data_IF_248787227826
#
_entry.id   IF_248787227826
#
_cell.length_a   1.000
_cell.length_b   1.000
_cell.length_c   1.000
_cell.angle_alpha   90.00
_cell.angle_beta   90.00
_cell.angle_gamma   90.00
#
_symmetry.space_group_name_H-M   'P 1'
#
loop_
_entity.id
_entity.type
_entity.pdbx_description
1 polymer ?
#
# COMPACT_ATOMS: atom_id res chain seq x y z
N UNK A 1 -2.27 9.66 1.50
CA UNK A 1 -1.56 8.74 2.02
C UNK A 1 -2.07 6.85 1.45
N UNK A 2 -0.99 6.56 0.65
CA UNK A 2 -1.07 5.34 0.28
C UNK A 2 -0.90 4.01 1.74
N UNK A 3 -2.14 3.47 1.01
CA UNK A 3 -2.20 2.44 1.91
C UNK A 3 -1.51 0.71 1.88
N UNK A 4 -0.60 0.10 2.47
CA UNK A 4 -0.35 -1.23 2.11
C UNK A 4 -1.14 -2.33 2.67
N UNK A 5 -1.20 -3.91 1.76
CA UNK A 5 -2.11 -4.66 2.30
C UNK A 5 -2.28 -4.63 3.89
N UNK A 6 -1.23 -4.70 4.38
CA UNK A 6 -1.47 -4.95 5.76
C UNK A 6 -2.52 -3.57 6.65
N UNK A 7 -2.26 -2.04 6.24
CA UNK A 7 -3.40 -1.39 6.59
C UNK A 7 -4.67 -1.29 6.57
N UNK A 8 -4.56 -1.77 4.78
CA UNK A 8 -6.33 -2.78 4.56
C UNK A 8 -6.65 -3.15 5.40
N UNK A 9 -5.78 -4.31 5.99
CA UNK A 9 -6.44 -5.16 6.65
C UNK A 9 -7.01 -4.97 7.96
N UNK A 10 -6.00 -4.11 8.76
CA UNK A 10 -6.42 -3.62 9.75
C UNK A 10 -7.70 -2.49 9.81
N UNK A 11 -7.43 -1.76 8.64
CA UNK A 11 -8.70 -0.67 8.82
C UNK A 11 -10.52 -1.09 8.49
N UNK A 12 -9.99 -2.92 7.84
CA UNK A 12 -11.04 -4.15 7.81
C UNK A 12 -11.59 -4.35 9.08
N UNK A 13 -10.84 -4.08 9.78
CA UNK A 13 -10.82 -4.86 11.35
C UNK A 13 -11.34 -3.83 12.45
N UNK A 14 -11.18 -2.61 11.85
CA UNK A 14 -11.39 -1.38 12.70
C UNK A 14 -10.24 -1.28 13.85
N UNK A 15 -9.12 -1.63 13.55
CA UNK A 15 -8.16 -1.54 14.53
C UNK A 15 -7.77 0.48 15.05
N UNK A 16 -7.92 0.57 16.06
CA UNK A 16 -8.20 1.80 16.59
C UNK A 16 -6.77 2.73 16.28
N UNK A 17 -5.71 2.42 16.55
CA UNK A 17 -4.21 2.92 16.46
C UNK A 17 -4.32 3.04 14.79
N UNK A 18 -4.79 2.40 13.56
CA UNK A 18 -4.74 3.02 12.21
C UNK A 18 -5.52 3.92 12.22
N UNK A 19 -7.11 4.23 12.76
CA UNK A 19 -7.99 5.34 12.74
C UNK A 19 -7.10 6.14 13.12
N UNK A 20 -6.48 6.48 14.24
CA UNK A 20 -6.09 7.47 14.75
C UNK A 20 -5.40 8.24 13.47
N UNK A 21 -4.31 7.13 13.21
CA UNK A 21 -3.48 7.95 12.03
C UNK A 21 -4.23 8.18 10.91
N UNK A 22 -5.27 7.62 10.13
CA UNK A 22 -6.43 7.42 9.23
C UNK A 22 -7.02 9.06 8.99
N UNK A 23 -7.44 9.37 10.56
CA UNK A 23 -8.07 10.57 10.79
C UNK A 23 -7.09 12.05 10.44
N UNK A 24 -6.06 12.07 10.27
CA UNK A 24 -5.03 12.99 9.99
C UNK A 24 -5.27 13.12 8.52
N UNK A 25 -4.95 11.73 7.41
CA UNK A 25 -4.73 11.89 5.84
C UNK A 25 -5.97 12.49 5.48
N UNK A 26 -5.57 13.19 4.65
CA UNK A 26 -6.67 14.52 4.00
C UNK A 26 -7.33 13.44 2.47
N UNK A 27 -6.51 12.29 1.99
CA UNK A 27 -7.01 11.31 1.23
C UNK A 27 -6.19 9.93 1.61
N UNK A 28 -6.83 8.94 1.32
CA UNK A 28 -6.62 6.90 1.03
C UNK A 28 -6.28 7.54 0.00
N UNK A 29 -5.23 6.72 -0.62
CA UNK A 29 -5.25 6.24 -2.20
C UNK A 29 -4.53 4.52 -1.61
N UNK A 30 -5.50 3.66 -2.91
CA UNK A 30 -5.37 2.51 -2.71
C UNK A 30 -4.48 1.98 -3.92
N UNK A 31 -3.22 1.98 -4.03
CA UNK A 31 -2.69 0.88 -5.26
C UNK A 31 -3.18 -0.32 -5.98
N UNK A 32 -3.52 -0.08 -7.04
CA UNK A 32 -4.17 -1.48 -7.74
C UNK A 32 -3.38 -2.65 -7.41
N UNK A 33 -2.25 -2.96 -6.95
CA UNK A 33 -1.51 -3.72 -7.26
C UNK A 33 -1.98 -4.37 -5.46
N UNK A 34 -2.01 -3.54 -4.79
CA UNK A 34 -2.60 -3.55 -3.44
C UNK A 34 -3.71 -4.34 -2.94
N UNK A 35 -4.78 -3.89 -4.04
CA UNK A 35 -5.75 -4.39 -3.82
C UNK A 35 -6.27 -5.78 -4.47
N UNK A 36 -5.26 -6.15 -5.24
CA UNK A 36 -4.98 -7.61 -5.91
C UNK A 36 -4.51 -7.98 -5.23
N UNK A 37 -3.50 -8.15 -3.90
CA UNK A 37 -3.07 -8.91 -2.99
C UNK A 37 -4.36 -9.06 -2.30
N UNK A 38 -4.62 -7.96 -1.13
CA UNK A 38 -5.92 -8.35 -0.63
C UNK A 38 -7.55 -9.01 -0.80
N UNK A 39 -7.54 -8.06 -2.01
CA UNK A 39 -8.52 -9.74 -2.67
C UNK A 39 -8.59 -10.94 -3.18
N UNK A 40 -7.06 -11.99 -2.89
CA UNK A 40 -6.89 -12.55 -2.69
C UNK A 40 -6.26 -13.37 -1.47
N UNK A 41 -6.16 -12.27 -0.67
CA UNK A 41 -6.33 -12.45 1.04
C UNK A 41 -7.95 -12.92 1.16
N UNK A 42 -8.63 -12.19 1.08
CA UNK A 42 -9.72 -12.50 1.81
C UNK A 42 -10.91 -13.64 0.60
N UNK A 43 -10.45 -13.66 -0.28
CA UNK A 43 -10.70 -14.52 -1.13
C UNK A 43 -10.94 -16.25 -0.54
N UNK A 44 -9.65 -16.86 0.21
CA UNK A 44 -10.11 -17.95 0.98
C UNK A 44 -10.26 -17.71 2.35
N UNK A 45 -11.01 -16.41 2.79
CA UNK A 45 -11.50 -16.15 4.36
C UNK A 45 -13.33 -16.61 4.25
N UNK A 46 -13.65 -17.16 4.98
CA UNK A 46 -14.69 -17.74 5.38
C UNK A 46 -16.21 -16.22 4.95
N UNK A 47 -15.53 -15.26 5.53
CA UNK A 47 -15.79 -14.12 5.50
C UNK A 47 -15.59 -13.21 4.59
N UNK A 48 -15.27 -13.52 3.34
CA UNK A 48 -15.14 -13.02 2.16
C UNK A 48 -15.96 -11.94 1.20
N UNK A 49 -17.48 -12.69 1.80
CA UNK A 49 -18.72 -11.84 1.11
C UNK A 49 -18.64 -10.59 1.97
N UNK A 50 -18.44 -10.59 3.14
CA UNK A 50 -18.37 -9.31 3.92
C UNK A 50 -17.06 -8.41 3.85
N UNK A 51 -15.97 -8.91 3.83
CA UNK A 51 -14.79 -8.11 3.51
C UNK A 51 -15.03 -7.64 1.94
N UNK A 52 -15.71 -8.45 1.00
CA UNK A 52 -15.89 -7.42 -0.38
C UNK A 52 -16.89 -6.13 -0.39
N UNK A 53 -17.86 -6.84 0.03
CA UNK A 53 -18.93 -5.81 0.50
C UNK A 53 -18.38 -4.31 1.31
N UNK A 54 -17.54 -4.55 2.40
CA UNK A 54 -17.13 -3.51 3.06
C UNK A 54 -15.65 -2.74 2.06
N UNK A 55 -15.31 -3.70 1.31
CA UNK A 55 -14.12 -3.19 0.40
C UNK A 55 -15.07 -2.04 -0.72
N UNK A 56 -16.29 -2.72 -0.82
CA UNK A 56 -16.93 -2.01 -2.68
C UNK A 56 -17.58 -0.53 -1.51
N UNK A 57 -17.71 -0.86 -0.64
CA UNK A 57 -18.23 1.32 0.32
C UNK A 57 -16.61 1.74 0.36
N UNK A 58 -15.92 1.13 0.94
CA UNK A 58 -14.73 2.07 0.91
C UNK A 58 -14.36 2.74 -0.33
N UNK A 59 -14.28 2.14 -1.78
CA UNK A 59 -14.40 2.42 -2.83
C UNK A 59 -14.78 3.15 -3.50
N UNK A 60 -15.63 4.02 -2.76
CA UNK A 60 -16.77 5.02 -3.15
C UNK A 60 -16.09 6.42 -2.28
N UNK A 61 -14.95 6.12 -1.30
CA UNK A 61 -14.41 7.41 -0.54
C UNK A 61 -13.14 7.29 -1.05
N UNK A 62 -12.30 6.58 -1.80
CA UNK A 62 -10.78 6.33 -2.19
C UNK A 62 -10.33 6.81 -3.17
N UNK A 63 -9.26 6.75 -3.37
CA UNK A 63 -8.59 7.04 -4.87
C UNK A 63 -8.16 5.89 -5.03
N UNK A 64 -8.27 5.00 -6.10
CA UNK A 64 -7.66 3.84 -6.71
C UNK A 64 -6.57 4.44 -7.70
N UNK A 65 -5.42 4.19 -7.24
CA UNK A 65 -3.78 4.08 -8.16
C UNK A 65 -4.05 3.48 -9.18
N UNK A 66 -3.65 3.43 -10.47
CA UNK A 66 -3.57 2.56 -11.31
C UNK A 66 -1.63 2.61 -11.43
N UNK A 67 -0.99 1.67 -12.26
CA UNK A 67 0.73 1.73 -12.49
C UNK A 67 0.09 1.69 -13.89
N UNK A 68 1.27 2.61 -14.12
CA UNK A 68 1.10 3.70 -15.42
C UNK A 68 2.58 3.71 -15.97
N UNK A 69 3.06 3.78 -17.25
CA UNK A 69 4.13 3.87 -17.90
C UNK A 69 5.61 4.63 -17.07
N UNK A 70 4.86 6.16 -16.36
CA UNK A 70 5.97 6.78 -15.89
C UNK A 70 6.17 5.57 -14.58
N UNK A 71 5.52 5.33 -13.67
CA UNK A 71 5.77 4.51 -12.92
C UNK A 71 7.17 3.58 -12.95
N UNK A 72 7.51 3.06 -14.28
CA UNK A 72 8.40 1.59 -14.31
C UNK A 72 10.14 2.57 -14.15
N UNK A 73 9.94 3.73 -14.13
CA UNK A 73 11.65 4.45 -14.01
C UNK A 73 11.57 4.25 -12.52
N UNK A 74 10.86 4.99 -11.74
CA UNK A 74 10.64 4.95 -10.25
C UNK A 74 11.07 3.46 -9.70
N UNK A 75 10.46 1.96 -10.40
CA UNK A 75 10.47 1.03 -10.34
C UNK A 75 11.92 0.36 -10.16
N UNK A 76 12.79 1.21 -11.73
CA UNK A 76 13.75 0.43 -11.96
C UNK A 76 14.69 1.00 -11.13
N UNK A 77 14.76 2.42 -10.79
CA UNK A 77 15.71 3.00 -10.12
C UNK A 77 15.50 2.21 -8.83
N UNK A 78 14.61 2.53 -7.77
CA UNK A 78 14.47 1.30 -6.43
C UNK A 78 15.26 0.04 -6.24
N UNK A 79 14.52 -0.76 -7.96
CA UNK A 79 15.07 -1.95 -7.55
C UNK A 79 16.76 -1.95 -7.93
N UNK A 80 17.06 -1.05 -8.37
CA UNK A 80 18.56 -1.19 -8.46
C UNK A 80 19.36 -0.99 -7.28
N UNK A 81 18.61 -0.11 -6.63
CA UNK A 81 19.23 0.76 -5.54
C UNK A 81 19.55 -0.20 -4.78
N UNK A 82 18.39 -1.43 -4.26
CA UNK A 82 18.17 -2.08 -3.19
C UNK A 82 18.72 -3.37 -3.46
N UNK A 83 19.14 -3.62 -4.88
CA UNK A 83 20.01 -4.62 -4.74
C UNK A 83 21.43 -4.12 -5.14
N UNK A 84 22.19 -2.83 -5.44
CA UNK A 84 23.13 -2.46 -4.91
C UNK A 84 23.52 -2.52 -3.19
N UNK A 85 22.71 -2.40 -2.51
CA UNK A 85 22.16 -2.80 -0.76
C UNK A 85 22.64 -4.15 -0.46
N UNK A 86 21.96 -5.24 -1.22
CA UNK A 86 21.96 -6.52 -1.03
C UNK A 86 20.46 -7.01 -0.50
N UNK A 87 19.84 -5.85 -0.43
CA UNK A 87 18.17 -5.66 0.70
C UNK A 87 17.29 -5.94 -0.63
N UNK A 88 17.21 -6.77 -1.81
CA UNK A 88 16.10 -7.08 -2.31
C UNK A 88 14.70 -6.76 -1.31
N UNK A 89 13.71 -6.72 -1.95
CA UNK A 89 12.34 -6.59 -1.59
C UNK A 89 11.56 -7.12 -2.43
N UNK A 90 10.02 -7.62 -1.66
CA UNK A 90 9.57 -8.24 -3.14
C UNK A 90 8.67 -7.37 -4.00
N UNK A 91 8.79 -7.98 -5.36
CA UNK A 91 8.30 -7.10 -6.41
C UNK A 91 6.83 -6.38 -6.11
N UNK A 92 6.01 -6.86 -5.91
CA UNK A 92 4.43 -6.00 -5.40
C UNK A 92 4.77 -5.20 -4.19
N UNK A 93 5.74 -4.74 -3.85
CA UNK A 93 6.55 -3.89 -2.70
C UNK A 93 6.94 -2.93 -3.24
N UNK A 94 8.16 -3.49 -4.29
CA UNK A 94 8.66 -2.26 -5.22
C UNK A 94 8.03 -1.35 -6.32
N UNK A 95 6.67 -1.82 -6.56
CA UNK A 95 5.53 -1.24 -7.46
C UNK A 95 5.02 -0.19 -6.21
N UNK A 96 5.09 -0.74 -4.93
CA UNK A 96 4.06 0.72 -3.93
C UNK A 96 5.24 1.36 -3.93
N UNK A 97 5.94 0.87 -3.78
CA UNK A 97 7.24 2.11 -3.53
C UNK A 97 7.06 2.80 -4.65
N UNK A 98 7.20 2.84 -5.96
CA UNK A 98 7.32 3.00 -6.95
C UNK A 98 6.18 4.29 -6.81
N UNK A 99 5.05 3.77 -6.84
CA UNK A 99 4.02 4.64 -6.56
C UNK A 99 4.45 5.89 -5.45
N UNK A 100 5.00 5.31 -4.09
CA UNK A 100 4.87 6.96 -3.55
C UNK A 100 6.30 7.38 -3.87
N UNK A 101 6.96 7.07 -4.68
CA UNK A 101 8.21 8.00 -4.62
C UNK A 101 7.66 9.36 -5.81
N UNK A 102 7.10 8.69 -7.04
CA UNK A 102 6.22 9.30 -8.31
C UNK A 102 5.35 10.26 -7.92
N UNK A 103 4.58 9.60 -6.97
CA UNK A 103 3.30 10.80 -6.24
C UNK A 103 3.76 11.79 -5.13
N UNK A 104 5.01 11.28 -4.47
CA UNK A 104 5.55 12.01 -3.31
C UNK A 104 4.29 11.68 -2.00
N UNK A 105 4.13 10.19 -2.04
CA UNK A 105 3.00 10.20 -0.95
C UNK A 105 3.49 9.22 0.00
N UNK A 106 3.07 9.32 1.46
CA UNK A 106 3.59 8.91 2.06
C UNK A 106 2.79 7.24 2.56
N UNK A 107 3.89 5.92 2.99
CA UNK A 107 2.56 4.66 2.77
C UNK A 107 2.28 4.66 4.21
N UNK A 108 1.06 4.09 4.50
CA UNK A 108 0.69 3.80 5.75
C UNK A 108 1.22 1.78 6.01
N UNK A 109 1.92 1.47 6.43
CA UNK A 109 2.55 -0.21 6.42
C UNK A 109 3.16 -0.42 7.72
N UNK A 110 3.21 -1.26 8.62
CA UNK A 110 3.69 -2.08 9.03
C UNK A 110 5.18 -3.17 8.76
N UNK A 111 5.31 -2.85 7.72
CA UNK A 111 6.49 -3.79 7.10
C UNK A 111 7.62 -2.68 6.83
N UNK A 112 8.57 -2.54 7.73
CA UNK A 112 9.69 -2.12 7.76
C UNK A 112 10.79 -2.30 6.62
N UNK A 113 10.66 -2.99 5.96
CA UNK A 113 11.27 -3.30 4.44
C UNK A 113 11.56 -1.83 3.71
N UNK A 114 10.17 -1.39 3.84
CA UNK A 114 10.43 -0.12 3.18
C UNK A 114 11.13 1.19 3.59
N UNK A 115 11.51 1.06 4.79
CA UNK A 115 12.36 2.05 5.08
C UNK A 115 13.93 1.64 4.47
N UNK A 116 14.40 0.76 4.02
CA UNK A 116 15.07 0.75 3.21
C UNK A 116 14.99 1.31 1.94
N UNK A 117 13.97 2.06 1.48
CA UNK A 117 13.81 2.42 0.39
C UNK A 117 14.11 4.15 0.45
N UNK A 118 14.84 4.56 -0.16
CA UNK A 118 15.13 6.18 -0.04
C UNK A 118 14.04 7.12 -0.41
N UNK A 119 14.07 8.11 -0.32
CA UNK A 119 12.74 9.54 -0.29
C UNK A 119 11.78 9.04 -0.84
N UNK A 120 11.03 7.91 0.28
CA UNK A 120 9.46 7.42 1.11
C UNK A 120 9.66 7.49 2.37
N UNK A 121 8.50 8.40 2.85
CA UNK A 121 8.30 7.93 4.17
C UNK A 121 6.98 6.83 5.02
N UNK A 122 7.53 6.02 5.40
CA UNK A 122 6.61 4.85 5.95
C UNK A 122 5.71 5.32 6.84
N UNK A 123 5.21 5.34 7.54
CA UNK A 123 3.88 6.00 9.07
C UNK A 123 3.44 4.28 9.38
N UNK A 124 3.86 4.11 10.53
CA UNK A 124 3.21 2.75 11.17
C UNK A 124 2.51 3.42 12.13
N UNK A 125 1.68 2.55 12.70
CA UNK A 125 0.21 2.74 13.87
C UNK A 125 0.47 1.49 14.93
#
# INVERSE_FOLDING_TARGET
MILDTNALSAMADDDPGLAAVLSRAEQVVLPVIMLGEYRHGIAQSRHRTSYENWLQELLNDCLVLDIQEPATHYYAEISLELKRKGKPIPTNDLWIAALCRQHSLSLLSRDRHFDLVAGIKRIGW
#
